data_IF_174495933162
#
_entry.id   IF_174495933162
#
_cell.length_a   1.000
_cell.length_b   1.000
_cell.length_c   1.000
_cell.angle_alpha   90.00
_cell.angle_beta   90.00
_cell.angle_gamma   90.00
#
_symmetry.space_group_name_H-M   'P 1'
#
loop_
_entity.id
_entity.type
_entity.pdbx_description
1 polymer ?
#
# COMPACT_ATOMS: atom_id res chain seq x y z
N UNK A 1 12.60 -3.40 -7.16
CA UNK A 1 12.95 -2.05 -6.80
C UNK A 1 11.19 -1.42 -6.12
N UNK A 2 11.94 -2.02 -4.95
CA UNK A 2 10.06 -1.46 -4.52
C UNK A 2 9.10 -2.01 -2.88
N UNK A 3 10.41 -1.53 -1.86
CA UNK A 3 10.26 -1.31 -0.59
C UNK A 3 10.80 0.19 -0.47
N UNK A 4 9.94 1.27 -0.88
CA UNK A 4 10.63 2.52 -0.51
C UNK A 4 9.92 2.07 1.49
N UNK A 5 10.64 2.79 2.58
CA UNK A 5 10.40 2.33 3.86
C UNK A 5 8.77 3.48 4.01
N UNK A 6 8.44 3.22 5.28
CA UNK A 6 6.94 3.70 5.61
C UNK A 6 6.97 5.00 5.53
N UNK A 7 8.05 6.12 4.83
CA UNK A 7 7.18 7.11 4.84
C UNK A 7 6.89 7.35 3.29
N UNK A 8 6.73 6.43 2.18
CA UNK A 8 5.93 6.12 1.33
C UNK A 8 5.39 5.02 0.97
N UNK A 9 4.85 5.15 1.69
CA UNK A 9 3.82 3.79 1.55
C UNK A 9 2.62 3.98 0.03
N UNK A 10 2.65 2.69 -0.63
CA UNK A 10 1.23 3.29 -1.37
C UNK A 10 0.20 1.79 -1.83
N UNK A 11 -0.74 2.44 -0.72
CA UNK A 11 -2.00 1.72 -0.83
C UNK A 11 -3.01 1.87 -1.44
N UNK A 12 -3.71 0.92 -2.21
CA UNK A 12 -4.88 1.00 -2.44
C UNK A 12 -5.93 0.19 -2.28
N UNK A 13 -7.13 0.17 -1.94
CA UNK A 13 -8.17 -0.63 -2.17
C UNK A 13 -9.07 -0.39 -3.31
N UNK A 14 -9.54 -1.08 -4.07
CA UNK A 14 -10.40 -1.95 -5.53
C UNK A 14 -11.70 -2.05 -4.71
N UNK A 15 -13.10 -1.84 -5.55
CA UNK A 15 -14.44 -2.58 -5.30
C UNK A 15 -14.72 -3.03 -6.96
N UNK A 16 -15.82 -3.61 -6.73
CA UNK A 16 -16.21 -3.55 -7.73
C UNK A 16 -16.95 -2.12 -8.91
N UNK A 17 -17.31 -1.14 -8.08
CA UNK A 17 -17.22 0.65 -8.78
C UNK A 17 -16.45 1.22 -8.31
N UNK A 18 -15.39 1.28 -6.95
CA UNK A 18 -14.65 2.30 -6.93
C UNK A 18 -13.64 1.69 -6.36
N UNK A 19 -12.15 2.60 -6.99
CA UNK A 19 -10.92 2.43 -6.04
C UNK A 19 -10.71 3.84 -5.60
N UNK A 20 -10.05 3.17 -4.28
CA UNK A 20 -8.96 4.35 -3.35
C UNK A 20 -7.45 4.48 -3.64
N UNK A 21 -6.65 5.60 -3.84
CA UNK A 21 -5.43 5.13 -3.83
C UNK A 21 -4.80 6.04 -2.70
N UNK A 22 -4.36 5.93 -1.93
CA UNK A 22 -3.62 6.49 -0.65
C UNK A 22 -1.71 6.68 -0.93
N UNK A 23 -1.38 7.61 -1.33
CA UNK A 23 -0.21 7.24 -1.30
C UNK A 23 0.47 8.34 0.00
N UNK A 24 1.34 7.77 0.95
CA UNK A 24 1.97 8.51 1.65
C UNK A 24 2.50 7.91 2.85
N UNK A 25 2.56 8.40 4.15
CA UNK A 25 3.10 8.05 5.38
C UNK A 25 2.05 6.78 5.47
N UNK A 26 2.42 5.75 6.92
CA UNK A 26 1.49 5.00 7.12
C UNK A 26 0.45 5.52 8.00
N UNK A 27 -0.71 4.66 7.23
CA UNK A 27 -2.45 5.06 7.37
C UNK A 27 -2.31 4.49 8.61
N UNK A 28 -2.33 3.05 9.34
CA UNK A 28 -2.70 2.47 10.63
C UNK A 28 -3.30 3.40 11.92
N UNK A 29 -2.71 4.55 11.92
CA UNK A 29 -2.69 5.66 13.09
C UNK A 29 -4.52 6.86 12.46
N UNK A 30 -4.96 5.85 11.47
CA UNK A 30 -6.38 6.82 10.70
C UNK A 30 -5.84 8.01 10.18
N UNK A 31 -4.72 8.06 10.60
CA UNK A 31 -4.75 9.67 9.39
C UNK A 31 -4.26 9.46 8.33
N UNK A 32 -5.04 9.69 6.96
CA UNK A 32 -4.65 9.80 5.74
C UNK A 32 -4.89 10.88 4.71
N UNK A 33 -5.84 11.70 5.05
CA UNK A 33 -6.02 13.04 4.93
C UNK A 33 -5.28 14.19 5.02
N UNK A 34 -3.50 14.35 5.72
CA UNK A 34 -2.28 14.82 5.62
C UNK A 34 -1.89 15.90 4.69
N UNK A 35 -1.18 16.18 4.75
CA UNK A 35 -0.37 16.70 3.62
C UNK A 35 0.50 16.00 2.78
N UNK A 36 0.91 14.80 3.91
CA UNK A 36 1.92 14.34 3.13
C UNK A 36 1.00 13.03 2.09
N UNK A 37 -0.09 13.15 2.55
CA UNK A 37 -0.76 12.22 1.56
C UNK A 37 -1.07 12.63 0.38
N UNK A 38 -0.99 12.01 -0.81
CA UNK A 38 -1.35 12.32 -2.05
C UNK A 38 -2.63 10.92 -1.86
N UNK A 39 -3.72 11.49 -2.29
CA UNK A 39 -5.17 10.77 -2.50
C UNK A 39 -6.07 10.67 -3.85
N UNK A 40 -6.19 10.01 -4.59
CA UNK A 40 -7.81 9.90 -5.66
C UNK A 40 -8.56 8.52 -5.33
N UNK A 41 -9.97 9.53 -5.67
CA UNK A 41 -10.70 7.93 -5.48
C UNK A 41 -11.67 8.25 -7.68
N UNK A 42 -11.52 6.86 -7.43
CA UNK A 42 -11.96 6.21 -9.10
C UNK A 42 -12.96 5.51 -9.16
N UNK A 43 -14.03 5.85 -9.91
CA UNK A 43 -14.65 5.23 -10.17
C UNK A 43 -14.40 3.99 -11.57
N UNK A 44 -13.87 2.84 -11.16
CA UNK A 44 -13.52 1.90 -11.94
C UNK A 44 -14.70 1.15 -13.24
N UNK A 45 -15.73 1.28 -12.22
CA UNK A 45 -16.80 0.71 -13.53
C UNK A 45 -17.05 1.52 -14.63
N UNK A 46 -16.64 2.51 -14.55
CA UNK A 46 -17.31 3.69 -15.75
C UNK A 46 -15.74 4.47 -16.40
N UNK A 47 -15.09 4.69 -15.69
CA UNK A 47 -13.45 5.09 -15.68
C UNK A 47 -12.39 4.10 -15.59
N UNK A 48 -12.34 2.86 -15.80
CA UNK A 48 -11.59 2.02 -15.63
C UNK A 48 -9.91 2.76 -16.10
N UNK A 49 -9.45 3.41 -16.90
CA UNK A 49 -8.39 4.22 -17.24
C UNK A 49 -7.88 4.82 -15.86
N UNK A 50 -8.71 5.72 -15.24
CA UNK A 50 -8.54 6.33 -13.59
C UNK A 50 -8.38 7.91 -14.39
N UNK A 51 -9.08 8.35 -15.23
CA UNK A 51 -9.05 9.67 -16.05
C UNK A 51 -9.28 10.37 -14.96
N UNK A 52 -10.18 10.78 -14.20
CA UNK A 52 -11.32 11.72 -13.15
C UNK A 52 -11.05 11.43 -12.04
N UNK A 53 -10.32 12.07 -11.48
CA UNK A 53 -10.16 12.15 -9.66
C UNK A 53 -11.86 12.85 -9.21
N UNK A 54 -12.47 11.98 -8.63
CA UNK A 54 -13.96 11.83 -7.91
C UNK A 54 -13.63 11.97 -6.36
N UNK A 55 -12.65 11.82 -6.06
CA UNK A 55 -12.28 12.21 -3.96
C UNK A 55 -12.90 13.53 -3.76
N UNK A 56 -13.60 14.94 -4.32
CA UNK A 56 -14.07 16.02 -3.57
C UNK A 56 -15.07 16.19 -3.95
N UNK A 57 -15.81 15.21 -4.98
CA UNK A 57 -17.33 15.23 -5.41
C UNK A 57 -18.15 13.93 -4.27
N UNK A 58 -16.87 12.56 -4.17
CA UNK A 58 -17.79 11.78 -3.01
C UNK A 58 -16.63 11.85 -1.99
N UNK A 59 -16.30 12.44 -0.97
CA UNK A 59 -15.94 12.45 -0.03
C UNK A 59 -16.31 10.95 1.14
N UNK A 60 -17.75 11.02 1.80
CA UNK A 60 -18.05 9.91 1.67
C UNK A 60 -17.36 8.41 1.44
N UNK A 61 -17.55 8.27 0.29
CA UNK A 61 -16.53 7.33 -0.91
C UNK A 61 -15.63 6.74 0.11
N UNK A 62 -14.83 7.77 -0.53
CA UNK A 62 -13.48 7.73 0.17
C UNK A 62 -13.13 7.51 1.22
N UNK A 63 -13.92 8.03 2.40
CA UNK A 63 -13.84 7.68 3.80
C UNK A 63 -14.69 6.36 4.39
N UNK A 64 -15.20 5.44 3.59
CA UNK A 64 -15.75 4.11 3.65
C UNK A 64 -14.54 3.35 3.10
N UNK A 65 -14.01 3.81 2.12
CA UNK A 65 -12.87 2.90 1.36
C UNK A 65 -11.60 2.92 2.53
N UNK A 66 -11.70 4.69 2.91
CA UNK A 66 -10.23 4.26 3.82
C UNK A 66 -10.44 3.54 5.25
N UNK A 67 -11.99 4.08 6.01
CA UNK A 67 -11.80 3.06 6.70
C UNK A 67 -11.20 1.56 6.93
N UNK A 68 -11.56 0.64 5.59
CA UNK A 68 -11.19 -0.63 5.42
C UNK A 68 -9.95 -0.87 5.25
N UNK A 69 -9.40 0.02 4.53
CA UNK A 69 -7.54 0.16 4.35
C UNK A 69 -7.20 0.81 5.79
N UNK A 70 -7.63 0.98 6.22
CA UNK A 70 -6.93 1.34 7.68
C UNK A 70 -6.94 0.70 8.50
N UNK A 71 -7.76 -0.31 8.77
CA UNK A 71 -8.42 -1.82 9.46
C UNK A 71 -7.79 -2.77 8.79
N UNK A 72 -7.31 -2.97 7.40
CA UNK A 72 -6.33 -3.78 6.63
C UNK A 72 -5.19 -3.51 6.74
N UNK A 73 -4.50 -2.08 7.05
CA UNK A 73 -2.87 -2.18 7.42
C UNK A 73 -2.74 -2.61 9.14
N UNK A 74 -3.51 -2.44 9.79
CA UNK A 74 -3.34 -2.51 11.38
C UNK A 74 -3.61 -4.10 11.64
N UNK A 75 -4.15 -4.75 10.80
CA UNK A 75 -3.60 -6.73 10.50
C UNK A 75 -2.17 -6.61 10.09
N UNK A 76 -1.36 -6.07 9.25
CA UNK A 76 0.00 -6.30 9.20
C UNK A 76 0.63 -6.23 10.33
N UNK A 77 1.43 -6.81 10.15
CA UNK A 77 2.72 -6.85 11.27
C UNK A 77 3.57 -5.58 11.19
N UNK A 78 3.71 -4.82 12.30
CA UNK A 78 4.77 -3.94 11.88
C UNK A 78 6.24 -4.23 11.51
N UNK A 79 6.31 -5.43 11.38
CA UNK A 79 7.72 -6.31 11.05
C UNK A 79 7.09 -7.22 9.89
N UNK A 80 7.29 -6.87 8.98
CA UNK A 80 7.73 -7.37 7.58
C UNK A 80 8.49 -8.23 7.96
N UNK A 81 8.84 -9.72 7.10
CA UNK A 81 10.25 -10.11 7.19
C UNK A 81 10.89 -9.63 6.47
N UNK A 82 12.18 -9.67 6.95
CA UNK A 82 13.81 -8.83 6.88
C UNK A 82 14.16 -8.91 4.59
N UNK A 83 14.47 -8.03 4.60
CA UNK A 83 15.04 -7.36 3.03
C UNK A 83 15.33 -8.89 2.81
N UNK A 84 14.58 -9.27 2.09
CA UNK A 84 15.16 -10.39 1.17
C UNK A 84 16.71 -10.34 0.68
N UNK A 85 17.95 -10.30 1.33
CA UNK A 85 19.22 -10.02 1.12
C UNK A 85 19.95 -10.00 2.81
N UNK A 86 19.34 -10.06 3.60
CA UNK A 86 19.91 -9.85 4.97
C UNK A 86 20.74 -10.74 5.47
N UNK A 87 19.99 -12.24 5.26
CA UNK A 87 20.95 -13.45 5.35
C UNK A 87 22.28 -14.15 4.66
N UNK A 88 22.39 -12.86 3.41
CA UNK A 88 24.06 -13.30 2.44
C UNK A 88 24.99 -12.28 3.15
N UNK A 89 25.04 -11.84 4.37
CA UNK A 89 26.08 -11.73 5.15
C UNK A 89 27.06 -12.83 5.90
N UNK A 90 26.27 -13.50 6.06
CA UNK A 90 26.86 -14.94 7.48
C UNK A 90 26.62 -16.23 6.41
N UNK A 91 25.81 -16.41 5.06
CA UNK A 91 25.78 -17.26 4.63
C UNK A 91 27.27 -18.10 3.77
N UNK A 92 27.49 -18.96 4.32
CA UNK A 92 29.01 -19.67 4.45
C UNK A 92 28.14 -20.59 3.41
N UNK A 93 28.36 -21.09 2.36
CA UNK A 93 28.61 -22.22 1.51
C UNK A 93 28.96 -23.44 2.42
N UNK A 94 28.44 -25.07 2.45
CA UNK A 94 28.96 -25.98 2.63
C UNK A 94 29.87 -26.26 1.42
N UNK A 95 31.13 -27.19 1.68
CA UNK A 95 32.30 -27.63 1.25
C UNK A 95 31.59 -28.52 -0.25
N UNK A 96 30.06 -29.44 0.14
CA UNK A 96 30.06 -30.28 -0.82
C UNK A 96 28.69 -30.02 -1.63
N UNK A 97 28.54 -28.71 -2.23
CA UNK A 97 27.54 -28.19 -2.75
C UNK A 97 27.71 -28.09 -4.30
N UNK A 98 26.99 -29.38 -4.52
CA UNK A 98 27.41 -29.75 -5.97
C UNK A 98 25.80 -29.30 -6.92
N UNK A 99 25.94 -28.25 -7.30
CA UNK A 99 24.79 -27.90 -8.24
C UNK A 99 25.28 -29.27 -9.54
N UNK A 100 24.07 -29.70 -10.05
CA UNK A 100 23.43 -30.36 -11.06
C UNK A 100 22.70 -30.05 -11.39
#
# INVERSE_FOLDING_TARGET
HGQGGEDKEKIAMRTAKWKLLINGPNISSGKWRTKRHERFLFRIDRDPNETIDLLGQHPKVAADLAKKLIAFRRLQPEFSVDIYGAGRRQFKAPKDWRIK
#
